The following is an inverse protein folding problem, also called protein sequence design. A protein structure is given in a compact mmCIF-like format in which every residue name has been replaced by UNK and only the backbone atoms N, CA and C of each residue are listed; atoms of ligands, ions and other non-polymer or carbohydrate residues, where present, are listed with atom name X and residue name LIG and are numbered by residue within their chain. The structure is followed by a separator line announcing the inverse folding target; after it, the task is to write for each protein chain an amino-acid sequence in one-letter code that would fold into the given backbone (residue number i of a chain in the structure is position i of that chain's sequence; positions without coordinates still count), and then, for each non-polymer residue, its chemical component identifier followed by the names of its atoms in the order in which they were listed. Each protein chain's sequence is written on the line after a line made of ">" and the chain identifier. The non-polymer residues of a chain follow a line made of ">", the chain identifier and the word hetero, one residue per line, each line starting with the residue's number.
data_IF_314235675578
#
_entry.id   IF_314235675578
#
_cell.length_a   1.000
_cell.length_b   1.000
_cell.length_c   1.000
_cell.angle_alpha   90.00
_cell.angle_beta   90.00
_cell.angle_gamma   90.00
#
_symmetry.space_group_name_H-M   'P 1'
#
loop_
_entity.id
_entity.type
_entity.pdbx_description
1 polymer ?
#
# COMPACT_ATOMS: atom_id res chain seq x y z
N UNK A 1 43.26 -51.19 -0.82
CA UNK A 1 42.67 -50.64 0.32
C UNK A 1 43.37 -50.12 1.50
N UNK A 2 43.49 -48.94 1.15
CA UNK A 2 43.91 -48.09 2.34
C UNK A 2 42.61 -47.61 3.09
N UNK A 3 42.52 -47.45 4.31
CA UNK A 3 41.73 -47.22 5.55
C UNK A 3 41.71 -45.74 5.17
N UNK A 4 40.23 -45.41 5.40
CA UNK A 4 39.99 -44.21 5.45
C UNK A 4 39.62 -43.62 7.19
N UNK A 5 40.25 -42.41 7.18
CA UNK A 5 40.15 -42.25 9.19
C UNK A 5 38.57 -41.23 9.03
N UNK A 6 38.08 -41.56 10.32
CA UNK A 6 36.97 -41.40 10.99
C UNK A 6 36.75 -39.38 11.50
N UNK A 7 35.97 -39.36 10.73
CA UNK A 7 35.99 -37.75 11.04
C UNK A 7 36.29 -37.22 12.52
N UNK A 8 36.86 -36.01 12.84
CA UNK A 8 36.87 -35.11 14.33
C UNK A 8 35.39 -34.75 14.52
N UNK A 9 35.13 -34.96 15.77
CA UNK A 9 34.04 -34.51 16.29
C UNK A 9 34.11 -33.33 16.79
N UNK A 10 33.54 -32.22 16.46
CA UNK A 10 33.26 -30.93 16.77
C UNK A 10 33.12 -30.45 18.29
N UNK A 11 33.76 -29.62 18.93
CA UNK A 11 33.53 -29.46 20.51
C UNK A 11 32.11 -28.52 20.54
N UNK A 12 31.12 -29.11 21.77
CA UNK A 12 30.32 -28.46 22.04
C UNK A 12 29.21 -27.41 22.00
N UNK A 13 27.85 -27.74 21.23
CA UNK A 13 26.83 -27.01 21.38
C UNK A 13 26.39 -26.96 22.48
N UNK A 14 25.44 -26.14 23.30
CA UNK A 14 25.29 -25.82 24.82
C UNK A 14 23.96 -26.46 24.66
N UNK A 15 24.23 -27.22 25.52
CA UNK A 15 22.74 -27.70 26.49
C UNK A 15 22.04 -26.99 26.73
N UNK A 16 20.57 -26.99 26.04
CA UNK A 16 19.51 -25.78 27.07
C UNK A 16 18.82 -26.20 28.33
N UNK A 17 19.76 -25.76 28.87
CA UNK A 17 19.57 -25.45 30.66
C UNK A 17 18.33 -24.39 31.03
N UNK A 18 17.23 -25.29 31.67
CA UNK A 18 16.76 -24.34 32.52
C UNK A 18 15.97 -23.02 32.12
N UNK A 19 14.72 -23.65 31.75
CA UNK A 19 13.43 -22.56 31.19
C UNK A 19 12.61 -22.59 33.19
N UNK A 20 13.84 -21.77 33.87
CA UNK A 20 12.98 -21.26 35.45
C UNK A 20 12.08 -20.24 34.77
N UNK A 21 11.11 -20.18 35.10
CA UNK A 21 9.81 -18.82 35.01
C UNK A 21 9.95 -17.73 34.38
N UNK A 22 9.96 -18.00 32.97
CA UNK A 22 8.87 -16.80 32.08
C UNK A 22 7.94 -16.46 33.71
N UNK A 23 7.84 -15.27 33.99
CA UNK A 23 6.73 -14.33 34.80
C UNK A 23 5.71 -15.04 33.64
N UNK A 24 3.94 -14.93 34.13
CA UNK A 24 3.11 -15.09 33.41
C UNK A 24 2.96 -13.18 32.75
N UNK A 25 2.25 -13.30 31.22
CA UNK A 25 2.84 -11.79 31.06
C UNK A 25 1.48 -11.48 31.74
N UNK A 26 1.75 -10.12 32.15
CA UNK A 26 1.20 -9.57 33.31
C UNK A 26 0.23 -9.19 32.07
N UNK A 27 -0.79 -9.40 31.67
CA UNK A 27 -1.87 -10.00 31.16
C UNK A 27 -2.33 -8.49 30.24
N UNK A 28 -1.89 -7.93 29.03
CA UNK A 28 -2.06 -6.98 28.52
C UNK A 28 -3.66 -6.22 28.52
N UNK A 29 -4.17 -5.74 29.60
CA UNK A 29 -5.34 -5.49 29.83
C UNK A 29 -5.76 -4.36 28.83
N UNK A 30 -7.20 -4.78 28.03
CA UNK A 30 -8.33 -4.25 27.04
C UNK A 30 -8.60 -2.76 28.10
N UNK A 31 -7.48 -1.29 27.36
CA UNK A 31 -8.43 0.14 27.83
C UNK A 31 -10.17 0.34 27.49
N UNK A 32 -10.77 0.13 28.40
CA UNK A 32 -11.73 0.23 28.08
C UNK A 32 -12.47 1.50 28.57
N UNK A 33 -12.97 2.60 28.06
CA UNK A 33 -13.83 3.67 28.27
C UNK A 33 -15.33 4.16 28.13
N UNK A 34 -16.49 3.41 29.26
CA UNK A 34 -18.02 3.69 29.44
C UNK A 34 -17.91 5.26 29.36
N UNK A 35 -19.13 5.07 28.53
CA UNK A 35 -19.61 7.26 28.50
C UNK A 35 -21.07 7.17 28.30
N UNK A 36 -21.61 7.52 29.41
CA UNK A 36 -22.92 7.67 29.92
C UNK A 36 -23.26 8.75 28.61
N UNK A 37 -24.85 8.73 27.79
CA UNK A 37 -25.42 9.53 27.05
C UNK A 37 -27.21 8.77 27.17
N UNK A 38 -27.56 9.36 28.49
CA UNK A 38 -29.36 9.06 28.51
C UNK A 38 -29.57 9.23 27.52
N UNK A 39 -29.61 10.85 27.37
CA UNK A 39 -30.44 11.75 26.09
C UNK A 39 -30.62 10.91 25.56
N UNK A 40 -29.48 10.46 24.48
CA UNK A 40 -29.31 9.64 23.38
C UNK A 40 -29.41 10.82 22.10
N UNK A 41 -29.13 11.77 21.81
CA UNK A 41 -29.88 13.12 21.71
C UNK A 41 -29.14 12.87 20.30
N UNK A 42 -30.14 13.57 19.15
CA UNK A 42 -29.76 13.57 17.83
C UNK A 42 -28.57 14.11 17.33
N UNK A 43 -28.19 15.28 18.60
CA UNK A 43 -26.65 15.98 18.11
C UNK A 43 -25.87 15.01 18.42
N UNK A 44 -25.70 14.39 19.12
CA UNK A 44 -24.29 13.03 19.57
C UNK A 44 -24.27 12.51 18.51
N UNK A 45 -25.53 11.85 18.22
CA UNK A 45 -25.57 11.18 17.20
C UNK A 45 -24.68 11.57 15.06
N UNK A 46 -25.29 13.04 15.31
CA UNK A 46 -24.85 13.65 14.28
C UNK A 46 -23.02 13.41 14.33
N UNK A 47 -23.05 13.74 15.34
CA UNK A 47 -21.75 14.16 16.01
C UNK A 47 -20.60 12.79 15.52
N UNK A 48 -21.26 11.61 16.10
CA UNK A 48 -20.59 10.11 16.17
C UNK A 48 -20.43 9.99 15.06
N UNK A 49 -21.18 9.92 14.15
CA UNK A 49 -21.56 10.11 12.57
C UNK A 49 -19.79 10.47 11.81
N UNK A 50 -19.67 11.88 12.22
CA UNK A 50 -18.61 12.99 11.80
C UNK A 50 -17.33 12.62 12.20
N UNK A 51 -17.19 11.70 13.54
CA UNK A 51 -15.96 11.48 14.33
C UNK A 51 -15.41 10.15 13.12
N UNK A 52 -16.90 9.21 12.70
CA UNK A 52 -16.22 8.11 12.01
C UNK A 52 -14.92 8.16 10.97
N UNK A 53 -13.73 8.44 11.21
CA UNK A 53 -12.39 8.53 9.67
C UNK A 53 -11.66 7.45 10.23
N UNK A 54 -11.79 6.04 9.40
CA UNK A 54 -11.03 5.20 9.78
C UNK A 54 -9.90 5.44 9.13
N UNK A 55 -9.35 6.29 8.40
CA UNK A 55 -7.75 6.50 7.65
C UNK A 55 -7.59 7.91 8.77
N UNK A 56 -8.13 8.41 9.81
CA UNK A 56 -7.58 8.59 10.81
C UNK A 56 -7.31 8.11 11.93
N UNK A 57 -7.69 6.59 11.58
CA UNK A 57 -7.66 5.98 12.89
C UNK A 57 -8.89 5.53 13.67
N UNK A 58 -10.07 6.23 13.69
CA UNK A 58 -10.96 5.98 14.47
C UNK A 58 -12.14 5.43 13.74
N UNK A 59 -12.90 4.49 14.24
CA UNK A 59 -13.70 3.28 13.51
C UNK A 59 -15.36 3.90 14.79
N UNK A 60 -16.38 4.24 14.51
CA UNK A 60 -17.47 4.09 15.29
C UNK A 60 -18.51 3.47 14.46
N UNK A 61 -18.97 2.51 15.50
CA UNK A 61 -19.73 0.97 15.03
C UNK A 61 -20.82 1.95 15.53
N UNK A 62 -21.93 2.63 14.73
CA UNK A 62 -23.41 2.92 14.82
C UNK A 62 -24.05 1.35 14.69
N UNK A 63 -24.31 0.64 16.36
CA UNK A 63 -25.19 -0.37 16.09
C UNK A 63 -26.43 0.33 15.46
N UNK A 64 -27.08 -0.51 14.77
CA UNK A 64 -28.19 -0.55 14.50
C UNK A 64 -29.13 -0.49 15.51
N UNK A 65 -30.50 -0.06 15.54
CA UNK A 65 -31.30 -0.50 16.58
C UNK A 65 -31.31 -1.39 17.64
N UNK A 66 -30.49 -2.60 16.92
CA UNK A 66 -30.72 -3.64 17.74
C UNK A 66 -29.42 -4.36 16.98
N UNK A 67 -28.05 -4.67 17.69
CA UNK A 67 -27.12 -5.82 17.02
C UNK A 67 -26.80 -6.64 18.20
N UNK A 68 -27.73 -7.57 17.66
CA UNK A 68 -28.23 -8.67 18.47
C UNK A 68 -27.69 -10.02 18.25
N UNK A 69 -27.07 -10.04 16.98
CA UNK A 69 -25.76 -10.98 16.47
C UNK A 69 -24.23 -11.33 15.85
N UNK A 70 -23.82 -11.90 15.37
CA UNK A 70 -22.48 -11.50 14.97
C UNK A 70 -22.48 -11.30 13.95
N UNK A 71 -23.36 -11.94 13.23
CA UNK A 71 -24.22 -11.08 11.55
C UNK A 71 -24.07 -9.74 11.54
N UNK A 72 -25.16 -8.85 12.24
CA UNK A 72 -25.51 -7.52 12.29
C UNK A 72 -23.97 -6.61 12.81
N UNK A 73 -23.35 -7.18 13.97
CA UNK A 73 -21.84 -6.90 14.30
C UNK A 73 -20.62 -6.44 12.94
N UNK A 74 -20.88 -8.00 12.45
CA UNK A 74 -19.96 -7.75 10.87
C UNK A 74 -20.50 -6.89 10.07
N UNK A 75 -21.84 -6.78 9.64
CA UNK A 75 -22.29 -5.65 9.06
C UNK A 75 -21.95 -4.19 9.54
N UNK A 76 -22.14 -4.02 11.08
CA UNK A 76 -21.84 -2.94 11.83
C UNK A 76 -20.23 -2.30 11.77
N UNK A 77 -19.35 -3.04 11.18
CA UNK A 77 -17.78 -2.67 11.38
C UNK A 77 -17.31 -2.68 9.85
N UNK A 78 -18.07 -3.28 8.65
CA UNK A 78 -18.12 -3.38 7.38
C UNK A 78 -18.67 -1.64 7.08
N UNK A 79 -19.91 -1.21 7.56
CA UNK A 79 -20.12 -0.12 7.21
C UNK A 79 -19.59 0.74 7.34
N UNK A 80 -18.94 0.75 9.24
CA UNK A 80 -18.31 1.87 9.25
C UNK A 80 -17.08 1.76 8.84
N UNK A 81 -16.67 1.17 8.11
CA UNK A 81 -15.33 0.95 7.20
C UNK A 81 -15.50 1.68 5.80
N UNK A 82 -16.64 1.97 5.30
CA UNK A 82 -17.49 2.22 4.12
C UNK A 82 -16.99 1.44 3.30
N UNK A 83 -17.47 0.27 3.34
CA UNK A 83 -17.18 -0.77 2.66
C UNK A 83 -18.67 -0.81 1.89
N UNK A 84 -18.93 -1.09 0.74
CA UNK A 84 -19.90 -1.32 -0.22
C UNK A 84 -20.36 -2.93 0.46
N UNK A 85 -21.64 -2.70 1.21
CA UNK A 85 -22.05 -4.43 1.09
C UNK A 85 -23.18 -4.91 0.44
N UNK A 86 -24.02 -5.99 0.51
CA UNK A 86 -24.75 -6.83 -0.23
C UNK A 86 -26.13 -6.22 0.38
N UNK A 87 -27.40 -6.01 -0.79
CA UNK A 87 -28.55 -5.92 0.48
C UNK A 87 -28.76 -7.18 1.57
N UNK A 88 -29.41 -6.72 2.68
CA UNK A 88 -29.34 -7.58 3.60
C UNK A 88 -30.23 -8.76 3.20
N UNK A 89 -31.56 -8.42 2.45
CA UNK A 89 -32.20 -9.59 1.91
C UNK A 89 -31.71 -10.16 0.94
N UNK A 90 -30.52 -10.46 0.68
CA UNK A 90 -29.22 -11.10 -0.37
C UNK A 90 -29.47 -12.41 0.90
N UNK A 91 -28.92 -13.42 -0.13
CA UNK A 91 -27.91 -14.18 0.18
C UNK A 91 -27.07 -13.98 1.65
N UNK A 92 -27.24 -14.84 2.91
CA UNK A 92 -26.29 -15.03 3.72
C UNK A 92 -24.62 -14.39 3.85
N UNK A 93 -24.03 -13.31 4.92
CA UNK A 93 -22.39 -13.32 4.36
C UNK A 93 -22.01 -14.55 4.12
N UNK A 94 -20.81 -14.17 3.14
CA UNK A 94 -20.07 -15.53 3.72
C UNK A 94 -19.40 -15.68 5.00
N UNK A 95 -19.06 -16.84 5.55
CA UNK A 95 -18.40 -17.64 6.50
C UNK A 95 -16.92 -16.24 6.53
N UNK A 96 -16.76 -16.43 5.48
CA UNK A 96 -15.01 -15.43 5.26
C UNK A 96 -15.24 -13.61 5.67
N UNK A 97 -16.84 -13.56 6.46
CA UNK A 97 -17.53 -11.63 6.13
C UNK A 97 -16.49 -11.29 7.44
N UNK A 98 -16.64 -12.18 8.86
CA UNK A 98 -16.15 -11.93 9.79
C UNK A 98 -14.56 -11.75 9.95
N UNK A 99 -13.61 -12.64 9.89
CA UNK A 99 -12.24 -12.38 9.68
C UNK A 99 -12.30 -11.21 8.72
N UNK A 100 -12.63 -11.26 7.29
CA UNK A 100 -12.53 -9.84 6.44
C UNK A 100 -12.76 -8.50 6.91
N UNK A 101 -13.87 -8.64 8.05
CA UNK A 101 -14.05 -7.02 8.62
C UNK A 101 -13.27 -7.01 9.89
N UNK A 102 -12.26 -7.81 10.37
CA UNK A 102 -11.02 -7.93 11.47
C UNK A 102 -9.96 -7.47 10.93
N UNK A 103 -9.94 -7.95 9.41
CA UNK A 103 -8.32 -8.01 8.61
C UNK A 103 -8.65 -6.51 8.36
N UNK A 104 -9.79 -5.90 7.97
CA UNK A 104 -9.32 -4.43 7.71
C UNK A 104 -9.90 -3.72 8.26
N UNK A 105 -10.58 -3.58 9.84
CA UNK A 105 -9.81 -3.18 10.92
C UNK A 105 -8.37 -2.88 11.27
N UNK A 106 -7.83 -3.65 11.52
CA UNK A 106 -6.09 -4.64 11.45
C UNK A 106 -5.62 -3.20 10.74
N UNK A 107 -6.13 -3.45 9.05
CA UNK A 107 -5.50 -2.89 8.14
C UNK A 107 -5.92 -1.20 8.39
N UNK A 108 -6.62 -0.65 9.16
CA UNK A 108 -6.55 0.95 9.53
C UNK A 108 -5.71 1.14 10.97
N UNK A 109 -5.26 0.32 11.07
CA UNK A 109 -4.02 0.75 12.68
C UNK A 109 -4.78 1.43 13.49
N UNK A 110 -5.89 1.44 13.72
CA UNK A 110 -7.16 2.53 14.66
C UNK A 110 -6.51 2.27 15.97
N UNK A 111 -6.93 3.47 16.32
CA UNK A 111 -6.21 3.82 18.09
C UNK A 111 -7.45 3.85 18.50
N UNK A 112 -8.51 3.87 18.04
CA UNK A 112 -9.42 4.27 19.06
C UNK A 112 -11.08 3.32 17.76
N UNK A 113 -11.68 2.66 18.60
CA UNK A 113 -12.90 2.24 18.36
C UNK A 113 -14.16 2.42 19.45
N UNK A 114 -15.56 3.00 18.52
CA UNK A 114 -16.34 3.82 19.57
C UNK A 114 -17.63 2.53 19.16
N UNK A 115 -18.32 2.25 20.30
CA UNK A 115 -19.41 1.56 20.22
C UNK A 115 -20.15 2.24 20.56
N UNK A 116 -21.76 3.02 19.56
CA UNK A 116 -22.65 3.65 20.02
C UNK A 116 -24.02 2.42 20.38
N UNK A 117 -24.52 3.16 21.77
CA UNK A 117 -25.54 2.37 22.19
C UNK A 117 -24.90 0.56 22.35
N UNK A 118 -23.76 0.63 23.31
CA UNK A 118 -22.93 -0.56 23.70
C UNK A 118 -23.81 -1.84 24.84
N UNK A 119 -24.54 -1.08 25.54
CA UNK A 119 -25.73 -1.28 26.37
C UNK A 119 -26.82 -2.17 25.56
N UNK A 120 -26.98 -2.09 24.32
CA UNK A 120 -28.11 -3.58 23.91
C UNK A 120 -27.48 -4.44 22.94
N UNK A 121 -26.10 -4.49 23.52
CA UNK A 121 -25.26 -5.45 22.73
C UNK A 121 -25.30 -6.79 23.83
N UNK A 122 -25.62 -7.79 23.35
CA UNK A 122 -25.45 -9.09 24.06
C UNK A 122 -24.12 -9.62 24.10
N UNK A 123 -23.80 -10.12 25.27
CA UNK A 123 -22.69 -10.66 26.34
C UNK A 123 -22.01 -11.72 25.02
N UNK A 124 -22.73 -12.31 24.20
CA UNK A 124 -22.06 -13.18 23.48
C UNK A 124 -21.56 -12.88 22.55
N UNK A 125 -21.41 -11.09 22.21
CA UNK A 125 -20.16 -10.65 21.14
C UNK A 125 -19.18 -10.21 22.19
N UNK A 126 -18.87 -10.13 23.26
CA UNK A 126 -17.84 -9.52 23.53
C UNK A 126 -16.41 -10.64 23.02
N UNK A 127 -16.68 -11.79 22.92
CA UNK A 127 -15.40 -12.56 22.29
C UNK A 127 -15.04 -12.03 21.19
N UNK A 128 -16.38 -11.75 20.18
CA UNK A 128 -16.20 -10.86 18.64
C UNK A 128 -15.01 -9.40 18.98
N UNK A 129 -15.88 -8.28 19.57
CA UNK A 129 -15.60 -7.41 20.36
C UNK A 129 -13.31 -7.08 20.34
N UNK A 130 -13.43 -8.42 21.65
CA UNK A 130 -12.46 -8.46 21.70
C UNK A 130 -11.23 -8.85 20.61
N UNK A 131 -11.67 -9.10 20.05
CA UNK A 131 -10.91 -9.91 18.27
C UNK A 131 -10.76 -8.30 18.12
N UNK A 132 -11.75 -7.60 17.70
CA UNK A 132 -11.19 -6.54 16.79
C UNK A 132 -10.36 -5.83 17.62
N UNK A 133 -10.18 -5.48 18.85
CA UNK A 133 -9.38 -5.51 19.76
C UNK A 133 -7.97 -5.80 20.37
N UNK A 134 -7.75 -6.97 19.67
CA UNK A 134 -6.55 -7.78 19.92
C UNK A 134 -5.39 -7.58 18.94
N UNK A 135 -4.99 -6.28 18.30
CA UNK A 135 -3.52 -6.13 17.74
C UNK A 135 -2.56 -6.01 18.78
N UNK A 136 -1.86 -6.64 18.74
CA UNK A 136 -0.27 -6.66 19.51
C UNK A 136 -0.10 -5.32 19.54
N UNK A 137 0.64 -4.84 20.67
CA UNK A 137 1.43 -3.51 20.69
C UNK A 137 2.21 -3.24 19.26
N UNK A 138 2.76 -2.28 18.68
CA UNK A 138 1.85 -0.53 19.81
C UNK A 138 0.70 -0.40 19.34
N UNK A 139 0.24 -0.79 18.04
CA UNK A 139 -1.33 -0.60 17.82
C UNK A 139 -2.75 -1.16 18.49
N UNK A 140 -2.94 -1.20 19.70
CA UNK A 140 -4.01 -1.32 20.35
C UNK A 140 -5.00 -0.20 20.59
N UNK A 141 -6.28 -0.30 19.76
CA UNK A 141 -7.08 0.30 19.77
C UNK A 141 -7.61 0.67 21.31
N UNK A 142 -8.15 2.01 21.44
CA UNK A 142 -9.26 1.67 23.05
C UNK A 142 -10.10 1.72 22.48
N UNK A 143 -11.10 0.76 23.61
CA UNK A 143 -12.78 0.91 23.06
C UNK A 143 -13.63 1.59 23.66
N UNK A 144 -14.52 2.72 23.42
CA UNK A 144 -14.80 3.50 23.72
C UNK A 144 -17.10 2.80 23.60
N UNK A 145 -17.66 2.76 24.89
CA UNK A 145 -18.56 2.09 24.89
C UNK A 145 -19.68 3.26 25.18
N UNK A 146 -20.88 3.77 24.33
CA UNK A 146 -21.62 4.60 24.84
C UNK A 146 -22.73 4.14 25.61
N UNK A 147 -23.07 4.00 26.96
CA UNK A 147 -24.13 3.61 27.64
C UNK A 147 -25.36 5.13 27.05
N UNK A 148 -26.12 4.82 26.18
CA UNK A 148 -27.23 5.54 26.07
C UNK A 148 -28.85 4.82 26.93
N UNK A 149 -28.78 4.31 27.96
CA UNK A 149 -29.52 3.53 28.72
C UNK A 149 -30.25 4.79 29.24
N UNK A 150 -31.52 4.86 29.62
CA UNK A 150 -32.26 5.73 30.74
C UNK A 150 -31.89 5.42 31.77
N UNK A 151 -31.99 3.66 32.03
CA UNK A 151 -31.72 3.03 33.40
C UNK A 151 -29.89 3.60 34.18
N UNK A 152 -30.36 3.77 35.51
CA UNK A 152 -29.50 4.28 36.37
C UNK A 152 -28.36 3.30 36.77
N UNK A 153 -28.80 2.18 36.38
CA UNK A 153 -28.49 0.40 36.54
C UNK A 153 -27.19 0.16 34.99
N UNK A 154 -25.59 0.23 35.68
CA UNK A 154 -24.77 -0.01 34.64
C UNK A 154 -24.05 -1.18 33.89
N UNK A 155 -25.20 -1.37 33.51
CA UNK A 155 -25.24 -2.56 32.58
C UNK A 155 -24.28 -3.12 31.46
N UNK A 156 -23.63 -2.32 31.07
CA UNK A 156 -22.64 -1.94 30.16
C UNK A 156 -21.21 -2.26 30.96
N UNK A 157 -21.25 -1.75 32.37
CA UNK A 157 -19.90 -1.85 33.04
C UNK A 157 -19.54 -3.07 33.59
N UNK A 158 -20.87 -3.70 34.24
CA UNK A 158 -21.39 -4.87 34.94
C UNK A 158 -20.74 -5.90 33.90
N UNK A 159 -21.39 -5.43 32.65
CA UNK A 159 -20.56 -6.78 30.84
C UNK A 159 -18.96 -6.47 31.10
N UNK A 160 -18.85 -5.80 31.03
CA UNK A 160 -17.19 -5.32 30.71
C UNK A 160 -16.36 -5.45 31.77
N UNK A 161 -16.11 -6.33 32.74
CA UNK A 161 -15.85 -6.53 34.06
C UNK A 161 -14.14 -6.87 33.58
N UNK A 162 -13.54 -5.10 33.38
CA UNK A 162 -12.05 -5.68 32.89
C UNK A 162 -11.67 -4.55 33.71
N UNK A 163 -10.50 -4.56 34.30
CA UNK A 163 -9.74 -3.99 35.75
C UNK A 163 -9.23 -2.59 35.35
N UNK A 164 -9.27 -2.61 34.18
CA UNK A 164 -8.89 -1.21 33.76
C UNK A 164 -10.44 0.01 32.94
N UNK A 165 -11.66 -0.50 33.53
CA UNK A 165 -12.69 -0.11 32.83
C UNK A 165 -12.82 1.53 33.61
N UNK A 166 -11.90 2.42 32.75
CA UNK A 166 -12.63 3.95 33.22
C UNK A 166 -14.06 4.23 32.79
N UNK A 167 -15.09 4.95 33.76
CA UNK A 167 -16.46 5.62 33.68
C UNK A 167 -16.19 6.86 34.07
N UNK A 168 -16.81 7.41 32.50
CA UNK A 168 -16.83 9.31 32.31
C UNK A 168 -17.92 9.66 32.36
N UNK A 169 -18.76 10.45 32.81
CA UNK A 169 -20.61 10.82 32.39
C UNK A 169 -20.32 12.53 31.57
N UNK A 170 -21.16 12.60 30.57
CA UNK A 170 -20.57 13.53 29.84
C UNK A 170 -20.10 13.47 28.33
N UNK A 171 -21.01 13.54 27.11
CA UNK A 171 -20.94 13.19 26.16
C UNK A 171 -19.85 14.14 25.24
N UNK A 172 -19.85 16.04 25.61
CA UNK A 172 -19.25 16.79 25.34
C UNK A 172 -17.73 16.87 25.36
N UNK A 173 -17.36 17.08 26.29
CA UNK A 173 -15.82 16.77 26.41
C UNK A 173 -14.87 15.86 25.99
N UNK A 174 -15.71 14.52 25.85
CA UNK A 174 -14.77 13.34 25.47
C UNK A 174 -14.25 13.05 24.63
N UNK A 175 -15.51 13.52 22.98
CA UNK A 175 -15.52 13.79 22.07
C UNK A 175 -14.20 14.45 21.73
N UNK A 176 -14.09 15.45 22.63
CA UNK A 176 -12.80 16.42 21.88
C UNK A 176 -11.52 16.26 22.41
N UNK A 177 -11.58 14.76 23.30
CA UNK A 177 -10.21 14.12 23.72
C UNK A 177 -9.87 12.73 23.05
N UNK A 178 -10.93 12.04 22.10
CA UNK A 178 -10.88 11.65 20.69
C UNK A 178 -10.28 12.07 20.28
N UNK A 179 -10.71 13.61 19.54
CA UNK A 179 -10.15 14.32 18.33
C UNK A 179 -8.63 14.73 18.85
N UNK A 180 -8.51 14.80 20.09
CA UNK A 180 -6.95 15.90 20.48
C UNK A 180 -5.59 14.57 20.34
N UNK A 181 -6.13 13.63 20.01
CA UNK A 181 -5.16 12.58 19.72
C UNK A 181 -4.78 12.23 17.96
N UNK A 182 -5.58 12.97 17.19
CA UNK A 182 -5.43 13.40 15.71
C UNK A 182 -3.80 13.25 15.69
N UNK A 183 -2.94 12.39 14.55
CA UNK A 183 -2.04 12.06 14.61
C UNK A 183 -0.98 13.07 14.03
N UNK A 184 0.19 13.06 14.45
CA UNK A 184 1.54 13.70 13.93
C UNK A 184 1.41 13.73 12.55
N UNK A 185 1.47 14.64 11.78
CA UNK A 185 1.33 14.81 10.51
C UNK A 185 2.33 13.74 9.56
N UNK A 186 1.72 13.02 8.62
CA UNK A 186 2.39 11.98 7.96
C UNK A 186 3.94 12.53 7.31
N UNK A 187 4.85 12.01 7.48
CA UNK A 187 6.24 12.17 6.69
C UNK A 187 6.04 12.43 5.42
N UNK A 188 4.61 11.42 4.83
CA UNK A 188 4.48 12.24 3.47
C UNK A 188 4.45 13.56 2.96
N UNK A 189 3.52 14.70 4.35
CA UNK A 189 3.89 15.71 3.92
C UNK A 189 5.00 16.41 4.26
N UNK A 190 6.45 15.87 4.44
CA UNK A 190 7.71 16.66 4.23
C UNK A 190 8.04 16.46 2.77
N UNK A 191 7.24 17.61 2.13
CA UNK A 191 7.42 17.97 0.70
C UNK A 191 8.66 18.69 0.47
N UNK A 192 9.23 18.27 -0.86
CA UNK A 192 9.81 19.55 -1.66
C UNK A 192 8.64 20.02 -2.14
N UNK A 193 8.97 21.11 -2.01
CA UNK A 193 7.71 22.43 -2.10
C UNK A 193 8.41 22.66 -3.88
N UNK A 194 8.47 21.57 -4.72
CA UNK A 194 8.68 21.56 -6.41
C UNK A 194 7.00 22.16 -7.40
N UNK A 195 6.94 23.02 -7.70
CA UNK A 195 5.82 23.61 -8.38
C UNK A 195 5.53 22.40 -9.54
N UNK A 196 4.07 22.33 -9.78
CA UNK A 196 3.76 21.16 -10.62
C UNK A 196 3.92 21.59 -11.92
N UNK A 197 4.28 23.02 -12.63
CA UNK A 197 4.04 23.45 -13.41
C UNK A 197 5.83 23.77 -14.31
N UNK A 198 6.52 23.07 -14.35
CA UNK A 198 7.66 23.20 -14.73
C UNK A 198 7.93 23.17 -15.83
N UNK A 199 8.83 23.73 -16.75
CA UNK A 199 8.81 23.55 -18.43
C UNK A 199 8.81 22.29 -18.67
N UNK A 200 8.52 21.82 -19.83
CA UNK A 200 8.14 20.80 -20.84
C UNK A 200 9.73 20.53 -21.30
N UNK A 201 10.63 21.30 -21.29
CA UNK A 201 11.82 21.26 -21.93
C UNK A 201 12.37 19.41 -22.03
N UNK A 202 12.95 19.14 -23.49
CA UNK A 202 14.13 18.18 -23.46
C UNK A 202 14.93 18.06 -22.32
N UNK A 203 15.18 16.79 -21.82
CA UNK A 203 16.37 16.55 -20.52
C UNK A 203 17.54 17.46 -20.83
N UNK A 204 18.02 17.69 -22.30
CA UNK A 204 19.13 18.15 -22.46
C UNK A 204 18.90 19.43 -21.91
N UNK A 205 17.67 20.45 -22.47
CA UNK A 205 17.86 21.80 -21.70
C UNK A 205 17.10 22.12 -20.65
N UNK A 206 16.20 21.26 -19.84
CA UNK A 206 16.10 20.94 -18.89
C UNK A 206 16.08 22.17 -17.60
N UNK A 207 17.17 21.90 -17.28
CA UNK A 207 18.25 22.54 -16.32
C UNK A 207 18.12 24.33 -16.57
N UNK A 208 18.49 24.43 -17.34
CA UNK A 208 18.29 25.70 -17.84
C UNK A 208 17.18 26.28 -17.97
N UNK A 209 16.37 25.62 -18.43
CA UNK A 209 15.26 26.25 -18.69
C UNK A 209 14.19 26.68 -17.27
N UNK A 210 14.57 25.48 -15.65
CA UNK A 210 14.38 25.65 -14.96
C UNK A 210 14.88 27.19 -14.27
N UNK A 211 16.35 27.12 -14.77
CA UNK A 211 16.97 28.65 -13.86
C UNK A 211 16.71 29.63 -14.74
N UNK A 212 15.81 29.82 -15.97
CA UNK A 212 15.43 31.03 -16.10
C UNK A 212 13.76 31.25 -15.60
N UNK A 213 13.42 30.43 -15.37
CA UNK A 213 11.45 30.31 -14.70
C UNK A 213 11.21 30.26 -13.48
N UNK A 214 12.26 29.69 -12.08
CA UNK A 214 12.02 29.24 -10.82
C UNK A 214 12.77 30.13 -10.54
N UNK A 215 12.39 30.86 -9.02
CA UNK A 215 13.25 31.48 -8.58
C UNK A 215 14.47 30.54 -7.64
N UNK A 216 15.46 31.07 -7.18
CA UNK A 216 16.65 30.70 -7.05
C UNK A 216 16.55 29.41 -6.02
N UNK A 217 15.62 29.87 -4.73
CA UNK A 217 15.30 28.91 -3.37
C UNK A 217 14.66 27.75 -4.13
N UNK A 218 13.95 27.88 -5.22
CA UNK A 218 13.23 26.52 -6.06
C UNK A 218 13.84 25.85 -6.60
N UNK A 219 15.02 26.25 -7.67
CA UNK A 219 16.00 25.57 -8.54
C UNK A 219 17.22 25.42 -7.45
N UNK A 220 17.53 25.80 -6.47
CA UNK A 220 18.16 24.96 -5.48
C UNK A 220 17.76 23.76 -5.46
N UNK A 221 16.58 23.62 -4.80
CA UNK A 221 15.90 22.31 -4.85
C UNK A 221 15.74 21.33 -5.76
N UNK A 222 15.46 22.02 -7.08
CA UNK A 222 15.27 21.00 -8.55
C UNK A 222 16.69 20.61 -8.68
N UNK A 223 17.99 21.44 -8.58
CA UNK A 223 18.95 20.92 -8.81
C UNK A 223 19.78 19.92 -7.70
N UNK A 224 19.81 19.65 -6.75
CA UNK A 224 20.12 18.76 -5.48
C UNK A 224 18.87 17.22 -6.06
N UNK A 225 17.96 17.55 -6.19
CA UNK A 225 17.39 16.74 -6.56
C UNK A 225 17.48 15.73 -8.07
N UNK A 226 17.94 16.87 -8.97
CA UNK A 226 18.18 16.74 -10.34
C UNK A 226 19.70 15.74 -9.89
N UNK A 227 20.85 16.55 -9.44
CA UNK A 227 22.02 15.53 -9.14
C UNK A 227 21.63 14.40 -8.63
N UNK A 228 21.08 14.16 -7.41
CA UNK A 228 20.89 12.95 -7.17
C UNK A 228 19.89 11.60 -7.97
N UNK A 229 19.11 12.38 -8.63
CA UNK A 229 18.63 10.90 -9.81
C UNK A 229 19.49 10.84 -10.82
N UNK A 230 20.25 11.36 -11.32
CA UNK A 230 21.23 11.37 -12.25
C UNK A 230 22.28 10.74 -11.94
N UNK A 231 22.89 10.88 -10.93
CA UNK A 231 24.00 9.88 -9.91
C UNK A 231 22.94 8.64 -9.83
N UNK A 232 21.87 7.81 -9.09
CA UNK A 232 20.78 7.11 -9.36
C UNK A 232 21.01 6.29 -10.40
N UNK A 233 20.71 6.93 -11.46
CA UNK A 233 20.16 6.25 -12.84
C UNK A 233 21.76 5.58 -13.28
N UNK A 234 22.75 6.60 -13.54
CA UNK A 234 23.85 5.78 -13.92
C UNK A 234 24.69 4.62 -13.19
N UNK A 235 24.11 4.68 -11.47
CA UNK A 235 24.61 3.62 -10.93
C UNK A 235 23.67 2.79 -11.74
N UNK A 236 22.69 2.41 -11.86
CA UNK A 236 21.15 1.57 -11.93
C UNK A 236 21.82 0.73 -13.45
N UNK A 237 22.76 1.12 -14.13
CA UNK A 237 23.67 0.69 -15.52
C UNK A 237 24.47 -0.02 -15.13
N UNK A 238 25.41 0.72 -14.48
CA UNK A 238 26.36 0.21 -13.56
C UNK A 238 25.94 -1.26 -12.83
N UNK A 239 25.15 -1.47 -11.69
CA UNK A 239 24.74 -2.59 -11.56
C UNK A 239 24.40 -4.08 -12.34
N UNK A 240 23.51 -3.66 -13.43
CA UNK A 240 23.28 -4.35 -14.39
C UNK A 240 24.36 -4.79 -15.03
N UNK A 241 25.20 -3.86 -15.48
CA UNK A 241 26.63 -4.47 -16.17
C UNK A 241 27.54 -5.35 -15.63
N UNK A 242 27.66 -5.22 -14.26
CA UNK A 242 28.33 -6.23 -13.48
C UNK A 242 27.81 -7.47 -13.22
N UNK A 243 26.71 -7.81 -13.75
CA UNK A 243 25.90 -9.39 -14.04
C UNK A 243 26.66 -9.57 -15.06
N UNK A 244 27.37 -9.63 -15.96
CA UNK A 244 28.16 -10.33 -16.88
C UNK A 244 27.51 -9.89 -18.18
N UNK A 245 26.72 -9.29 -18.51
CA UNK A 245 26.17 -8.79 -19.90
C UNK A 245 27.02 -8.48 -20.69
N UNK A 246 27.17 -9.36 -21.90
CA UNK A 246 27.75 -9.26 -23.07
C UNK A 246 27.97 -8.02 -23.92
N UNK A 247 26.62 -8.42 -24.05
CA UNK A 247 26.00 -7.27 -25.30
C UNK A 247 24.94 -5.89 -25.01
N UNK A 248 24.98 -5.03 -25.91
CA UNK A 248 24.48 -3.89 -25.64
C UNK A 248 22.72 -3.96 -25.40
N UNK A 249 22.55 -5.37 -26.24
CA UNK A 249 20.74 -5.63 -26.67
C UNK A 249 20.08 -6.43 -25.50
N UNK A 250 21.55 -7.30 -24.89
CA UNK A 250 21.13 -8.01 -23.82
C UNK A 250 21.25 -6.94 -22.61
N UNK A 251 21.90 -6.22 -22.04
CA UNK A 251 21.29 -5.02 -21.70
C UNK A 251 20.50 -4.61 -21.76
N UNK A 252 19.51 -3.91 -22.65
CA UNK A 252 18.52 -3.23 -22.83
C UNK A 252 17.59 -4.23 -22.57
N UNK A 253 16.97 -5.29 -22.54
CA UNK A 253 15.99 -6.41 -22.42
C UNK A 253 16.20 -6.71 -20.86
N UNK A 254 17.65 -7.01 -20.38
CA UNK A 254 17.61 -7.30 -19.11
C UNK A 254 17.40 -6.08 -18.30
N UNK A 255 17.36 -4.74 -18.88
CA UNK A 255 17.41 -3.83 -17.49
C UNK A 255 15.69 -3.49 -17.58
N UNK A 256 15.32 -3.43 -18.55
CA UNK A 256 14.14 -2.83 -19.10
C UNK A 256 13.02 -3.15 -17.81
N UNK A 257 13.29 -4.21 -16.84
CA UNK A 257 12.15 -4.10 -15.92
C UNK A 257 12.58 -3.84 -14.30
N UNK A 258 13.75 -3.75 -14.31
CA UNK A 258 14.75 -3.61 -13.24
C UNK A 258 14.63 -1.69 -13.54
N UNK A 259 15.22 -1.29 -14.25
CA UNK A 259 14.60 0.17 -14.79
C UNK A 259 13.31 0.64 -14.48
N UNK A 260 11.96 0.19 -15.29
CA UNK A 260 10.76 0.38 -14.85
C UNK A 260 10.52 0.11 -13.69
N UNK A 261 10.60 -0.69 -12.48
CA UNK A 261 10.45 -0.56 -11.00
C UNK A 261 11.07 0.39 -10.00
N UNK A 262 12.41 0.53 -10.31
CA UNK A 262 13.19 1.58 -9.78
C UNK A 262 12.85 3.01 -10.62
N UNK A 263 12.58 3.22 -11.49
CA UNK A 263 11.41 4.30 -11.78
C UNK A 263 10.42 4.74 -10.91
N UNK A 264 9.62 3.13 -11.18
CA UNK A 264 8.31 3.51 -10.54
C UNK A 264 7.92 4.04 -8.54
N UNK A 265 9.30 2.91 -8.33
CA UNK A 265 9.77 3.48 -6.90
C UNK A 265 10.17 5.02 -6.44
N UNK A 266 10.90 5.64 -7.65
CA UNK A 266 11.87 7.23 -7.32
C UNK A 266 10.13 8.06 -7.64
N UNK A 267 9.26 7.72 -9.11
CA UNK A 267 8.32 8.72 -9.15
C UNK A 267 6.95 8.37 -7.94
N UNK A 268 7.33 7.34 -7.38
CA UNK A 268 6.05 7.89 -6.04
C UNK A 268 6.35 9.20 -5.22
N UNK A 269 5.92 10.24 -5.92
CA UNK A 269 6.49 11.23 -4.89
C UNK A 269 5.11 12.20 -5.28
N UNK A 270 5.46 13.19 -4.36
CA UNK A 270 4.36 13.84 -3.87
C UNK A 270 3.55 15.02 -4.77
N UNK A 271 4.68 15.26 -6.29
CA UNK A 271 4.29 16.33 -6.96
C UNK A 271 4.57 16.16 -8.48
N UNK A 272 3.55 16.13 -9.60
CA UNK A 272 4.42 16.25 -10.95
C UNK A 272 5.48 16.47 -11.29
N UNK A 273 5.52 17.67 -10.68
CA UNK A 273 7.22 18.55 -10.93
C UNK A 273 8.10 18.03 -10.49
N UNK A 274 7.89 17.17 -9.04
CA UNK A 274 9.15 16.25 -8.52
C UNK A 274 9.73 15.38 -9.35
N UNK A 275 8.09 14.52 -9.81
CA UNK A 275 7.99 13.23 -10.85
C UNK A 275 9.41 13.40 -12.35
N UNK A 276 8.60 15.03 -12.83
CA UNK A 276 9.47 15.18 -14.34
C UNK A 276 11.02 15.46 -13.74
N UNK A 277 11.07 16.12 -12.85
CA UNK A 277 12.50 16.95 -12.40
C UNK A 277 13.30 15.13 -12.32
N UNK A 278 13.06 14.11 -11.74
CA UNK A 278 13.59 12.84 -11.57
C UNK A 278 13.57 11.99 -12.78
N UNK A 279 12.55 12.25 -13.67
CA UNK A 279 12.72 11.59 -15.08
C UNK A 279 13.59 12.55 -16.04
N UNK A 280 13.52 13.63 -15.85
CA UNK A 280 14.57 14.67 -16.89
C UNK A 280 16.10 13.61 -15.91
N UNK A 281 16.47 13.74 -15.12
CA UNK A 281 17.61 13.51 -14.57
C UNK A 281 17.83 12.18 -14.89
N UNK A 282 17.26 11.44 -15.03
CA UNK A 282 16.82 9.91 -15.40
C UNK A 282 17.52 9.59 -16.46
N UNK A 283 16.57 10.38 -17.80
CA UNK A 283 17.12 10.54 -19.47
C UNK A 283 18.58 10.69 -19.43
N UNK A 284 18.94 12.05 -18.62
CA UNK A 284 20.31 12.55 -19.20
C UNK A 284 21.44 10.97 -18.17
N UNK A 285 21.18 10.89 -17.01
CA UNK A 285 21.77 9.53 -16.61
C UNK A 285 22.37 8.83 -17.08
N UNK A 286 21.41 7.62 -18.01
CA UNK A 286 21.05 7.08 -18.73
C UNK A 286 21.92 7.39 -20.30
N UNK A 287 21.74 8.78 -20.46
CA UNK A 287 22.64 8.68 -21.47
C UNK A 287 24.05 9.09 -21.26
N UNK A 288 24.01 9.01 -20.10
CA UNK A 288 25.67 9.33 -20.25
C UNK A 288 26.44 8.02 -20.56
N UNK A 289 25.30 6.89 -19.88
CA UNK A 289 25.61 5.50 -20.22
C UNK A 289 25.02 4.65 -21.15
N UNK A 290 25.43 5.43 -22.26
CA UNK A 290 24.76 5.01 -23.77
C UNK A 290 22.88 4.32 -24.13
N UNK A 291 22.14 4.68 -23.06
CA UNK A 291 21.06 4.54 -22.83
C UNK A 291 19.88 5.52 -23.28
N UNK A 292 18.79 5.70 -24.55
CA UNK A 292 18.29 6.72 -24.56
C UNK A 292 16.74 5.94 -23.76
N UNK A 293 16.32 6.81 -22.94
CA UNK A 293 14.73 7.03 -22.16
C UNK A 293 14.20 8.18 -22.32
N UNK A 294 13.28 7.32 -23.63
CA UNK A 294 12.56 8.38 -24.55
C UNK A 294 11.73 8.67 -23.87
N UNK A 295 10.73 9.62 -23.47
CA UNK A 295 9.54 9.81 -23.39
C UNK A 295 8.24 10.54 -23.91
N UNK A 296 7.60 10.35 -24.60
CA UNK A 296 6.73 10.85 -25.26
C UNK A 296 5.34 11.40 -24.42
N UNK A 297 5.78 12.75 -24.84
CA UNK A 297 4.48 13.49 -23.72
C UNK A 297 3.37 13.75 -24.87
N UNK A 298 1.96 13.43 -23.92
CA UNK A 298 0.47 13.07 -24.56
C UNK A 298 0.42 14.23 -25.40
N UNK A 299 0.11 14.94 -26.78
CA UNK A 299 -0.12 15.76 -27.24
C UNK A 299 -1.50 16.47 -27.20
N UNK A 300 -2.37 15.89 -26.10
CA UNK A 300 -3.63 16.94 -25.48
C UNK A 300 -3.22 17.08 -24.16
N UNK A 301 -1.76 17.10 -23.48
CA UNK A 301 -1.20 18.08 -22.58
C UNK A 301 -1.24 18.03 -21.16
N UNK A 302 -1.69 16.69 -21.21
CA UNK A 302 -2.22 15.86 -19.75
C UNK A 302 -1.54 14.71 -19.57
N UNK A 303 -0.01 14.98 -19.22
CA UNK A 303 0.89 13.95 -18.65
C UNK A 303 1.18 13.86 -16.89
N UNK A 304 -0.35 13.73 -16.45
CA UNK A 304 -0.85 13.45 -15.14
C UNK A 304 -0.72 11.84 -14.88
N UNK A 305 0.35 11.17 -15.78
CA UNK A 305 0.42 9.87 -15.99
C UNK A 305 1.65 9.12 -15.29
N UNK A 306 2.60 10.08 -15.20
CA UNK A 306 4.17 9.93 -14.87
C UNK A 306 4.32 9.03 -13.53
N UNK A 307 3.42 9.79 -12.61
CA UNK A 307 3.42 9.08 -11.47
C UNK A 307 2.98 8.19 -10.73
N UNK A 308 2.41 7.73 -9.71
CA UNK A 308 1.58 6.36 -9.57
C UNK A 308 0.12 7.09 -9.98
N UNK A 309 -0.61 5.96 -10.12
CA UNK A 309 -2.00 6.13 -10.31
C UNK A 309 -2.70 5.77 -9.37
N UNK A 310 -1.89 5.98 -7.60
CA UNK A 310 -2.68 5.80 -6.50
C UNK A 310 -3.11 6.96 -6.39
N UNK A 311 -4.03 7.72 -7.10
CA UNK A 311 -5.15 9.22 -6.36
C UNK A 311 -5.67 8.60 -5.63
N UNK A 312 -5.71 9.30 -3.98
CA UNK A 312 -6.62 8.97 -3.20
C UNK A 312 -7.61 8.97 -3.78
N UNK A 313 -8.42 9.11 -4.24
CA UNK A 313 -9.73 9.19 -4.88
C UNK A 313 -9.78 7.82 -5.41
N UNK A 314 -9.22 7.34 -5.91
CA UNK A 314 -9.48 6.13 -6.64
C UNK A 314 -9.37 4.81 -5.36
N UNK A 315 -7.99 5.34 -4.39
CA UNK A 315 -7.94 4.49 -3.51
C UNK A 315 -8.87 4.24 -2.30
N UNK A 316 -10.14 5.39 -2.38
CA UNK A 316 -10.96 5.28 -1.50
C UNK A 316 -12.19 4.55 -2.14
N UNK A 317 -11.90 4.23 -4.05
CA UNK A 317 -13.15 3.53 -4.40
C UNK A 317 -12.46 1.81 -4.05
N UNK A 318 -11.88 1.83 -4.29
CA UNK A 318 -10.81 0.44 -4.48
C UNK A 318 -11.16 -0.09 -2.53
N UNK A 319 -10.78 0.91 -1.51
CA UNK A 319 -11.27 0.35 -0.22
C UNK A 319 -12.52 0.21 0.11
N UNK A 320 -13.49 1.02 -0.90
CA UNK A 320 -14.99 0.51 -0.56
C UNK A 320 -15.21 -1.54 -0.81
N UNK A 321 -14.67 -1.89 -1.58
CA UNK A 321 -14.41 -3.42 -1.44
C UNK A 321 -14.33 -3.70 -0.16
N UNK A 322 -15.26 -5.25 -0.35
CA UNK A 322 -15.26 -6.08 1.11
C UNK A 322 -13.90 -7.04 0.88
N UNK A 323 -13.61 -7.14 -0.26
CA UNK A 323 -12.70 -8.21 -0.49
C UNK A 323 -11.60 -7.25 -0.52
N UNK A 324 -10.74 -7.88 0.80
CA UNK A 324 -8.89 -7.37 0.95
C UNK A 324 -8.20 -7.95 -0.21
N UNK A 325 -8.35 -9.11 -0.96
CA UNK A 325 -7.62 -9.72 -1.75
C UNK A 325 -7.90 -8.55 -3.40
N UNK A 326 -9.09 -8.44 -3.63
CA UNK A 326 -9.40 -7.77 -4.26
C UNK A 326 -9.01 -6.32 -4.18
N UNK A 327 -9.17 -5.72 -3.38
CA UNK A 327 -8.58 -4.32 -3.44
C UNK A 327 -6.79 -4.14 -2.93
N UNK A 328 -5.74 -5.17 -2.56
CA UNK A 328 -4.44 -5.77 -2.45
C UNK A 328 -4.16 -5.56 -4.29
N UNK A 329 -5.02 -6.50 -4.76
CA UNK A 329 -4.36 -6.70 -5.96
C UNK A 329 -4.69 -5.42 -7.20
N UNK A 330 -5.40 -4.31 -7.20
CA UNK A 330 -6.07 -3.52 -7.87
C UNK A 330 -4.76 -2.30 -7.13
N UNK A 331 -4.63 -2.16 -6.05
CA UNK A 331 -3.44 -1.58 -5.33
C UNK A 331 -1.99 -1.56 -5.98
N UNK A 332 -1.81 -3.04 -5.91
CA UNK A 332 -0.20 -3.68 -6.48
C UNK A 332 -0.77 -2.93 -8.17
N UNK A 333 -1.73 -3.27 -8.28
CA UNK A 333 -1.60 -3.46 -10.07
C UNK A 333 -1.22 -1.83 -10.55
N UNK A 334 -2.31 -0.80 -9.68
CA UNK A 334 -1.78 0.73 -9.67
C UNK A 334 -0.63 1.13 -9.48
N UNK A 335 0.08 0.14 -8.38
CA UNK A 335 1.33 0.73 -8.29
C UNK A 335 2.67 0.36 -9.64
N UNK A 336 1.93 -0.99 -9.78
CA UNK A 336 3.19 -1.87 -10.95
C UNK A 336 2.03 -2.52 -11.62
N UNK A 337 2.27 -2.16 -12.91
CA UNK A 337 0.96 -3.21 -13.46
C UNK A 337 1.80 -4.00 -13.89
N UNK A 338 1.03 -5.20 -14.25
CA UNK A 338 1.25 -6.88 -14.23
C UNK A 338 0.89 -7.30 -16.10
N UNK A 339 1.76 -7.89 -16.31
CA UNK A 339 1.19 -8.75 -17.73
C UNK A 339 1.92 -7.87 -19.13
N UNK A 340 3.20 -8.34 -19.11
CA UNK A 340 4.01 -8.73 -20.61
C UNK A 340 3.51 -9.81 -20.65
N UNK A 341 2.81 -10.08 -21.55
CA UNK A 341 3.02 -11.90 -22.25
C UNK A 341 4.67 -12.46 -22.58
N UNK A 342 5.17 -11.92 -22.51
CA UNK A 342 6.95 -12.47 -22.54
C UNK A 342 7.28 -12.67 -21.42
N UNK A 343 6.86 -14.22 -21.03
CA UNK A 343 7.21 -15.24 -20.19
C UNK A 343 8.07 -15.22 -20.01
N UNK A 344 9.50 -14.53 -19.65
CA UNK A 344 10.90 -14.34 -19.13
C UNK A 344 10.62 -13.30 -18.20
N UNK A 345 10.18 -13.06 -17.86
CA UNK A 345 10.37 -12.16 -16.48
C UNK A 345 9.57 -12.76 -15.12
N UNK A 346 10.70 -12.87 -14.79
CA UNK A 346 10.67 -13.54 -13.11
C UNK A 346 9.53 -12.96 -12.38
N UNK A 347 9.07 -12.38 -12.49
CA UNK A 347 8.18 -11.55 -11.41
C UNK A 347 6.48 -11.92 -11.76
N UNK A 348 6.02 -12.46 -11.34
CA UNK A 348 4.44 -13.21 -11.53
C UNK A 348 3.74 -12.52 -9.87
N UNK A 349 2.32 -11.97 -10.09
CA UNK A 349 1.61 -11.39 -9.24
C UNK A 349 1.04 -12.51 -8.32
N UNK A 350 0.79 -13.30 -9.22
CA UNK A 350 0.37 -14.54 -8.28
C UNK A 350 1.53 -16.12 -7.65
N UNK A 351 2.92 -15.51 -7.99
CA UNK A 351 3.95 -15.51 -7.33
C UNK A 351 4.53 -14.47 -6.44
N UNK A 352 4.37 -13.71 -6.16
CA UNK A 352 4.68 -12.42 -4.90
C UNK A 352 4.26 -13.37 -3.83
N UNK A 353 5.61 -13.63 -3.04
CA UNK A 353 5.88 -13.99 -1.25
C UNK A 353 4.93 -13.34 -0.55
N UNK A 354 4.18 -13.57 0.56
CA UNK A 354 3.61 -12.42 1.46
C UNK A 354 4.57 -11.24 1.65
N UNK A 355 5.85 -11.79 2.41
CA UNK A 355 6.88 -11.24 2.85
C UNK A 355 7.64 -10.03 1.42
N UNK A 356 7.22 -10.00 0.42
CA UNK A 356 7.36 -9.07 -0.47
C UNK A 356 6.05 -7.87 -0.66
N UNK A 357 5.64 -7.90 0.52
CA UNK A 357 4.90 -6.87 0.73
C UNK A 357 4.85 -6.51 2.86
N UNK A 358 5.50 -5.29 2.88
CA UNK A 358 5.76 -5.31 4.21
C UNK A 358 4.65 -5.17 4.82
N UNK A 359 4.79 -6.19 6.71
CA UNK A 359 3.21 -5.84 7.49
C UNK A 359 3.11 -4.66 7.10
N UNK A 360 3.48 -3.66 7.45
CA UNK A 360 3.34 -2.30 7.59
C UNK A 360 2.52 -1.76 5.95
N UNK A 361 2.34 -2.34 5.39
CA UNK A 361 1.94 -1.79 3.86
C UNK A 361 2.73 -0.98 3.73
N UNK A 362 3.55 -0.56 4.12
CA UNK A 362 4.22 0.77 3.42
C UNK A 362 5.08 0.63 1.91
N UNK A 363 5.88 -0.63 1.80
CA UNK A 363 6.04 -0.94 0.49
C UNK A 363 6.45 -2.42 0.39
N UNK A 364 6.37 -2.39 -0.92
CA UNK A 364 5.98 -4.12 -1.70
C UNK A 364 7.51 -3.74 -2.13
N UNK A 365 8.27 -5.33 -2.47
CA UNK A 365 9.32 -5.62 -3.70
C UNK A 365 8.99 -6.06 -4.62
N UNK A 366 9.28 -5.32 -5.83
CA UNK A 366 8.93 -5.60 -7.17
C UNK A 366 10.16 -5.85 -8.00
N UNK A 367 10.12 -6.98 -8.39
CA UNK A 367 11.70 -7.73 -8.87
C UNK A 367 12.56 -6.99 -8.19
N UNK A 368 12.51 -7.58 -7.05
CA UNK A 368 13.80 -7.32 -6.26
C UNK A 368 13.83 -6.05 -5.45
N UNK A 369 13.01 -4.88 -6.23
CA UNK A 369 13.64 -3.41 -5.93
C UNK A 369 12.17 -3.22 -4.70
N UNK A 370 12.58 -2.03 -3.75
CA UNK A 370 11.86 -2.02 -2.84
C UNK A 370 10.88 -0.58 -3.12
N UNK A 371 9.50 -0.83 -3.88
CA UNK A 371 8.71 0.10 -3.66
C UNK A 371 7.55 0.82 -2.84
N UNK A 372 7.88 2.00 -3.00
CA UNK A 372 7.35 2.53 -1.43
C UNK A 372 5.42 2.70 -1.89
N UNK A 373 4.61 2.52 -0.91
CA UNK A 373 3.30 2.23 -1.08
C UNK A 373 2.63 3.84 -0.39
N UNK A 374 1.74 4.27 -1.32
CA UNK A 374 1.55 5.66 -0.35
C UNK A 374 0.40 5.30 0.63
N UNK A 375 0.76 6.75 1.97
CA UNK A 375 -0.04 5.86 3.12
C UNK A 375 -1.61 5.78 2.60
N UNK A 376 -2.61 6.43 1.91
CA UNK A 376 -3.61 5.99 1.68
C UNK A 376 -4.04 4.41 1.19
N UNK A 377 -3.17 4.12 0.40
CA UNK A 377 -3.08 2.87 -0.07
C UNK A 377 -2.74 1.64 0.64
N UNK A 378 -2.20 1.63 1.70
CA UNK A 378 -1.39 0.94 2.73
C UNK A 378 -2.78 0.19 3.28
N UNK A 379 -3.52 0.42 4.27
CA UNK A 379 -5.18 0.00 4.78
C UNK A 379 -5.17 -1.72 4.09
N UNK A 380 -5.29 -1.10 2.46
CA UNK A 380 -5.61 -2.87 1.97
C UNK A 380 -4.38 -3.82 1.95
N UNK A 381 -3.55 -3.28 2.03
CA UNK A 381 -2.00 -4.17 1.87
C UNK A 381 -1.82 -4.66 3.31
N UNK A 382 -2.21 -4.26 4.14
CA UNK A 382 -2.18 -4.61 5.83
C UNK A 382 -3.28 -5.40 5.92
N UNK A 383 -3.93 -4.84 5.64
CA UNK A 383 -5.39 -6.16 5.76
C UNK A 383 -5.32 -7.24 4.91
N UNK A 384 -5.07 -7.39 3.69
CA UNK A 384 -5.27 -8.67 3.07
C UNK A 384 -3.39 -9.01 3.66
N UNK A 385 -2.42 -8.78 3.95
CA UNK A 385 -1.67 -9.17 4.48
C UNK A 385 -1.91 -10.09 6.04
N UNK A 386 -2.48 -9.59 6.93
CA UNK A 386 -3.56 -9.85 8.03
C UNK A 386 -4.77 -10.77 7.79
N UNK A 387 -5.11 -10.48 6.77
CA UNK A 387 -6.36 -12.28 6.18
C UNK A 387 -5.54 -13.11 5.81
N UNK A 388 -4.54 -13.17 5.53
CA UNK A 388 -3.37 -14.60 5.19
C UNK A 388 -2.84 -14.89 5.73
N UNK A 389 -2.28 -14.26 6.83
CA UNK A 389 -1.77 -14.42 8.32
C UNK A 389 -2.74 -15.50 9.17
N UNK A 390 -3.92 -15.21 9.22
CA UNK A 390 -5.57 -15.59 9.80
C UNK A 390 -5.81 -17.12 9.19
N UNK A 391 -5.43 -17.54 7.59
CA UNK A 391 -5.53 -18.51 6.84
C UNK A 391 -4.33 -19.35 7.02
N UNK A 392 -3.27 -19.01 8.07
CA UNK A 392 -2.27 -20.09 8.25
C UNK A 392 -1.07 -19.24 7.33
N UNK A 393 -1.06 -18.68 6.10
CA UNK A 393 0.21 -18.28 5.57
C UNK A 393 1.01 -17.78 6.62
N UNK A 394 2.21 -18.20 6.49
CA UNK A 394 3.74 -17.73 7.35
C UNK A 394 5.01 -17.00 6.13
N UNK A 395 5.95 -16.81 6.80
CA UNK A 395 6.56 -16.05 6.18
C UNK A 395 7.60 -17.01 5.20
N UNK A 396 7.65 -16.63 3.70
CA UNK A 396 8.22 -17.37 2.94
C UNK A 396 7.39 -18.43 1.94
N UNK A 397 5.57 -17.87 2.33
CA UNK A 397 4.88 -18.64 1.78
C UNK A 397 4.05 -17.82 0.50
N UNK A 398 4.87 -18.45 -0.74
CA UNK A 398 4.02 -18.24 -2.14
C UNK A 398 2.65 -18.38 -2.10
N UNK A 399 2.46 -16.93 -3.29
CA UNK A 399 1.04 -17.09 -3.58
C UNK A 399 0.20 -15.62 -2.34
N UNK A 400 0.96 -14.19 -2.86
CA UNK A 400 -0.27 -13.05 -2.11
C UNK A 400 -1.46 -13.44 -1.80
N UNK A 401 -1.76 -13.51 -2.70
CA UNK A 401 -3.16 -13.71 -2.96
C UNK A 401 -4.25 -15.05 -2.91
N UNK A 402 -3.80 -16.19 -3.06
CA UNK A 402 -4.19 -17.40 -3.26
C UNK A 402 -3.93 -18.51 -2.04
N UNK A 403 -4.29 -18.85 -1.66
CA UNK A 403 -4.24 -20.74 -0.79
C UNK A 403 -4.93 -21.38 -1.23
N UNK A 404 -5.19 -21.57 -2.38
CA UNK A 404 -6.14 -22.79 -2.94
C UNK A 404 -5.50 -23.39 -4.18
N UNK A 405 -6.19 -24.15 -5.26
CA UNK A 405 -5.61 -24.72 -6.39
C UNK A 405 -6.50 -23.85 -7.64
N UNK A 406 -7.51 -23.19 -7.58
CA UNK A 406 -8.29 -22.46 -8.25
C UNK A 406 -7.81 -20.71 -8.16
N UNK A 407 -7.08 -20.61 -8.86
CA UNK A 407 -6.06 -18.91 -8.68
C UNK A 407 -7.26 -18.11 -9.76
N UNK A 408 -8.02 -17.06 -9.34
CA UNK A 408 -8.47 -16.22 -10.42
C UNK A 408 -7.17 -15.22 -10.26
N UNK A 409 -7.17 -15.12 -11.87
CA UNK A 409 -5.67 -14.25 -12.44
C UNK A 409 -6.16 -12.98 -11.79
N UNK A 410 -4.86 -12.24 -11.03
CA UNK A 410 -4.66 -11.49 -10.44
C UNK A 410 -5.09 -10.06 -11.30
N UNK A 411 -4.68 -9.81 -12.42
CA UNK A 411 -5.97 -8.96 -13.34
C UNK A 411 -6.96 -8.71 -13.34
N UNK A 412 -7.62 -10.09 -13.01
CA UNK A 412 -9.06 -10.11 -13.26
C UNK A 412 -9.70 -9.86 -11.47
N UNK A 413 -8.67 -9.66 -10.60
CA UNK A 413 -9.06 -9.24 -9.65
C UNK A 413 -8.87 -7.90 -9.58
N UNK A 414 -7.81 -7.31 -9.65
CA UNK A 414 -7.60 -5.75 -10.12
C UNK A 414 -8.81 -5.16 -10.81
N UNK A 415 -9.02 -5.71 -11.95
CA UNK A 415 -10.15 -5.26 -12.66
C UNK A 415 -11.70 -5.35 -11.72
N UNK A 416 -12.09 -6.23 -11.19
CA UNK A 416 -13.17 -6.74 -10.05
C UNK A 416 -12.45 -4.86 -9.16
N UNK A 417 -11.83 -4.88 -8.52
CA UNK A 417 -11.51 -4.08 -7.01
C UNK A 417 -11.38 -2.98 -8.24
N UNK A 418 -10.91 -2.55 -9.57
CA UNK A 418 -10.85 -1.07 -10.12
C UNK A 418 -12.70 -0.70 -10.89
N UNK A 419 -13.46 -1.81 -10.70
CA UNK A 419 -14.75 -1.40 -11.26
C UNK A 419 -15.56 -0.13 -10.70
N UNK A 420 -15.72 1.00 -11.34
CA UNK A 420 -16.40 2.47 -10.73
C UNK A 420 -15.57 2.81 -10.75
N UNK A 421 -14.17 2.93 -10.67
CA UNK A 421 -12.71 3.87 -11.34
C UNK A 421 -12.67 4.46 -12.90
N UNK A 422 -12.84 5.67 -12.50
CA UNK A 422 -12.62 6.03 -14.14
C UNK A 422 -11.12 5.36 -14.73
N UNK A 423 -10.24 4.60 -13.92
CA UNK A 423 -9.45 3.53 -13.91
C UNK A 423 -9.14 2.29 -14.78
N UNK A 424 -10.56 1.87 -15.25
CA UNK A 424 -10.81 0.58 -15.75
C UNK A 424 -10.08 0.04 -16.97
N UNK A 425 -9.28 -0.63 -16.86
CA UNK A 425 -8.26 -1.28 -17.67
C UNK A 425 -9.03 -1.15 -19.00
N UNK A 426 -9.59 -1.03 -19.36
CA UNK A 426 -9.69 -1.11 -21.07
C UNK A 426 -8.61 -1.08 -21.75
N UNK A 427 -8.29 -2.37 -21.90
CA UNK A 427 -6.75 -2.91 -22.39
C UNK A 427 -7.04 -1.84 -24.06
N UNK A 428 -6.54 -0.76 -24.41
CA UNK A 428 -7.27 0.10 -25.33
C UNK A 428 -6.87 -0.51 -26.57
N UNK A 429 -7.55 -1.44 -27.66
CA UNK A 429 -7.16 -1.71 -28.79
C UNK A 429 -6.24 -2.61 -29.02
N UNK A 430 -6.39 -3.02 -30.39
CA UNK A 430 -5.44 -4.29 -30.58
C UNK A 430 -4.18 -3.08 -30.97
N UNK A 431 -3.98 -2.48 -31.28
CA UNK A 431 -2.75 -0.95 -31.14
C UNK A 431 -1.72 -1.29 -30.02
N UNK A 432 -2.59 -1.18 -28.79
CA UNK A 432 -1.81 -1.36 -27.47
C UNK A 432 -1.07 -2.82 -27.29
N UNK A 433 -1.65 -3.88 -28.05
CA UNK A 433 -0.80 -5.14 -28.26
C UNK A 433 0.68 -4.93 -29.01
N UNK A 434 0.35 -4.30 -30.25
CA UNK A 434 1.53 -4.15 -30.86
C UNK A 434 2.41 -3.04 -30.86
N UNK A 435 1.78 -2.30 -30.49
CA UNK A 435 3.07 -1.84 -29.47
C UNK A 435 4.29 -2.44 -28.41
N UNK A 436 3.39 -3.25 -27.71
CA UNK A 436 4.22 -3.90 -25.98
C UNK A 436 4.80 -5.05 -27.01
N UNK A 437 4.89 -5.24 -27.80
CA UNK A 437 5.23 -6.64 -28.58
C UNK A 437 6.95 -6.14 -29.30
N UNK A 438 7.34 -4.82 -30.00
CA UNK A 438 8.57 -4.18 -30.25
C UNK A 438 9.01 -3.71 -29.73
N UNK A 439 8.74 -3.13 -28.36
CA UNK A 439 9.88 -2.53 -28.04
C UNK A 439 10.24 -3.30 -26.42
N UNK A 440 11.41 -2.95 -26.17
CA UNK A 440 11.71 -3.64 -24.80
C UNK A 440 11.24 -3.37 -23.19
N UNK A 441 9.95 -2.44 -23.94
CA UNK A 441 9.53 -1.59 -22.60
C UNK A 441 8.59 -2.68 -21.98
N UNK A 442 8.30 -2.24 -20.71
CA UNK A 442 7.44 -3.21 -19.50
C UNK A 442 6.10 -2.20 -19.83
N UNK A 443 4.69 -3.01 -19.75
CA UNK A 443 3.57 -2.24 -19.30
C UNK A 443 3.68 -1.17 -18.74
N UNK A 444 4.11 -1.05 -17.63
CA UNK A 444 4.48 0.20 -17.07
C UNK A 444 4.85 1.93 -17.31
N UNK A 445 5.97 1.68 -18.22
CA UNK A 445 6.85 2.55 -18.88
C UNK A 445 5.87 2.98 -20.58
N UNK A 446 5.57 1.60 -20.84
CA UNK A 446 4.35 1.99 -21.91
C UNK A 446 3.14 3.04 -21.78
N UNK A 447 2.51 2.09 -20.85
CA UNK A 447 1.03 3.38 -19.68
C UNK A 447 1.88 5.02 -19.86
N UNK A 448 3.21 5.30 -19.54
CA UNK A 448 4.30 6.25 -19.41
C UNK A 448 4.41 7.28 -20.11
N UNK A 449 4.50 6.17 -21.76
CA UNK A 449 5.14 6.59 -22.60
C UNK A 449 6.79 6.83 -23.06
N UNK A 450 7.13 5.97 -21.80
CA UNK A 450 8.46 5.80 -21.64
C UNK A 450 9.25 4.69 -22.57
N UNK A 451 9.88 4.95 -23.40
CA UNK A 451 10.57 4.11 -24.27
C UNK A 451 12.49 3.99 -24.13
N UNK A 452 12.55 2.60 -24.26
CA UNK A 452 14.26 2.94 -23.61
C UNK A 452 15.02 2.15 -25.44
N UNK A 453 15.78 2.97 -25.76
CA UNK A 453 16.60 2.36 -26.57
C UNK A 453 17.96 2.47 -26.58
N UNK A 454 18.64 1.19 -27.31
CA UNK A 454 20.49 1.54 -26.95
C UNK A 454 20.33 2.36 -28.22
N UNK A 455 21.39 3.32 -27.89
CA UNK A 455 22.08 4.45 -29.43
C UNK A 455 23.16 3.98 -29.41
N UNK A 456 24.13 3.08 -28.52
CA UNK A 456 25.20 2.19 -29.08
C UNK A 456 24.56 0.98 -29.58
N UNK A 457 24.28 0.82 -31.01
CA UNK A 457 24.14 -0.04 -31.99
C UNK A 457 25.53 -0.85 -31.96
N UNK A 458 25.94 -2.51 -31.78
CA UNK A 458 27.16 -2.67 -32.16
C UNK A 458 27.25 -3.01 -33.81
N UNK A 459 28.52 -2.05 -34.33
CA UNK A 459 28.50 -1.79 -36.17
C UNK A 459 28.05 -2.70 -36.45
N UNK A 460 26.76 -3.21 -36.88
CA UNK A 460 26.60 -3.74 -38.36
C UNK A 460 27.17 -3.05 -39.28
N UNK A 461 28.38 -3.25 -39.02
CA UNK A 461 29.09 -2.32 -40.91
C UNK A 461 28.68 -1.20 -41.16
N UNK A 462 28.24 -0.42 -40.51
CA UNK A 462 27.98 1.09 -40.80
C UNK A 462 28.69 1.95 -40.21
N UNK A 463 30.10 2.60 -40.84
CA UNK A 463 30.51 3.22 -40.41
C UNK A 463 30.10 4.78 -40.39
N UNK A 464 29.75 4.66 -39.10
CA UNK A 464 29.43 6.39 -38.33
C UNK A 464 30.56 7.87 -38.07
N UNK A 465 30.91 7.70 -39.19
CA UNK A 465 32.22 8.87 -39.31
C UNK A 465 31.05 9.96 -39.69
N UNK A 466 30.83 10.65 -37.77
CA UNK A 466 30.35 11.90 -37.74
C UNK A 466 31.58 12.87 -38.50
N UNK A 467 30.93 13.74 -39.04
CA UNK A 467 32.32 14.91 -38.99
C UNK A 467 32.67 15.33 -37.76
N UNK A 468 34.29 15.35 -37.85
CA UNK A 468 34.45 16.09 -36.84
C UNK A 468 34.32 17.32 -37.24
N UNK A 469 33.38 18.11 -36.23
CA UNK A 469 33.41 19.33 -35.86
C UNK A 469 34.24 19.77 -34.95
N UNK A 470 35.55 20.76 -36.31
CA UNK A 470 35.70 21.97 -35.77
C UNK A 470 35.60 23.30 -35.84
#
# INVERSE_FOLDING_TARGET
>A
MPDTPAPAALPGLPVPGDATQRGAPTGDLLQVTVIRDPEDAPATQARLRRLNDPDAGILVLNSMPYVASPRDLTYSVLDALGKVLPPRSSAGLPTTAWPTAVSWTLGYRLHAIVINRAHTMPASLHEAIRELTAPAPPYRPRLYLIDASASKHHTVIDRFTAPDCHLTVGGSGLLNTIHRRQHTPDPWRSRLDIPGDLPADSFLTFRAACARNLSDQVMTRVDELYIRALHDARQWVHDVRAEQLTSNEAIVATLALPLSVRLAARMNVASPGECLVRLRAAQAGLLCEGILLHHQPHPRGHDHGLGHRLAPTTVTVINRSTSTQEAAAAILYLLFPFGSRHHTDRWHPDELPLDDVEPSGSHARIAGVRVPVPPHARPALRAHHHFRHKQGARHGTTGYFHSGKRRPDVRTLATRGLAGTSHHPAWRSEEDRHLAEHDHNTLWMWQRRLVLRNLIRPSTGLDLSLPRWT
#
